data_IF_836301097860
#
_entry.id   IF_836301097860
#
_cell.length_a   1.000
_cell.length_b   1.000
_cell.length_c   1.000
_cell.angle_alpha   90.00
_cell.angle_beta   90.00
_cell.angle_gamma   90.00
#
_symmetry.space_group_name_H-M   'P 1'
#
loop_
_entity.id
_entity.type
_entity.pdbx_description
1 polymer ?
#
# COMPACT_ATOMS: atom_id res chain seq x y z
N UNK A 1 23.78 7.31 7.81
CA UNK A 1 25.79 7.65 6.88
C UNK A 1 25.05 6.18 5.78
N UNK A 2 24.73 6.33 4.76
CA UNK A 2 24.09 5.60 3.59
C UNK A 2 24.87 5.82 2.59
N UNK A 3 26.18 5.04 2.48
CA UNK A 3 26.43 5.04 1.62
C UNK A 3 26.26 4.63 0.28
N UNK A 4 26.12 5.33 -0.95
CA UNK A 4 25.92 5.44 -2.19
C UNK A 4 27.23 4.52 -3.23
N UNK A 5 27.12 3.59 -3.54
CA UNK A 5 27.92 2.89 -4.20
C UNK A 5 27.92 3.00 -5.80
N UNK A 6 28.74 4.05 -6.08
CA UNK A 6 28.33 4.30 -7.57
C UNK A 6 28.71 3.50 -8.59
N UNK A 7 27.59 3.18 -9.85
CA UNK A 7 27.72 2.63 -10.42
C UNK A 7 28.26 3.65 -11.99
N UNK A 8 29.64 3.20 -12.11
CA UNK A 8 29.70 3.95 -13.73
C UNK A 8 29.15 3.14 -14.61
N UNK A 9 28.04 4.90 -15.26
CA UNK A 9 27.27 4.99 -16.50
C UNK A 9 28.36 6.05 -17.39
N UNK A 10 28.41 5.25 -18.62
CA UNK A 10 29.46 5.70 -19.49
C UNK A 10 29.34 7.93 -19.56
N UNK A 11 29.99 8.27 -19.94
CA UNK A 11 29.93 9.67 -19.77
C UNK A 11 28.41 9.89 -21.00
N UNK A 12 27.68 10.34 -21.07
CA UNK A 12 26.62 10.66 -21.78
C UNK A 12 26.60 12.23 -21.73
N UNK A 13 27.41 13.17 -22.92
CA UNK A 13 28.00 14.10 -22.82
C UNK A 13 26.70 15.10 -22.75
N UNK A 14 26.13 15.74 -21.76
CA UNK A 14 25.08 16.41 -21.65
C UNK A 14 25.46 17.45 -22.79
N UNK A 15 24.82 18.40 -23.37
CA UNK A 15 25.52 19.31 -23.95
C UNK A 15 24.22 20.78 -23.46
N UNK A 16 24.62 21.27 -22.02
CA UNK A 16 23.83 22.67 -21.51
C UNK A 16 23.30 23.31 -22.77
N UNK A 17 22.18 23.42 -23.68
CA UNK A 17 21.57 23.70 -24.58
C UNK A 17 21.25 25.45 -23.92
N UNK A 18 21.96 26.63 -23.27
CA UNK A 18 21.10 27.66 -22.98
C UNK A 18 20.56 28.09 -24.34
N UNK A 19 18.91 27.94 -24.44
CA UNK A 19 18.39 28.37 -25.08
C UNK A 19 17.07 29.10 -24.76
N UNK A 20 17.22 30.68 -25.28
CA UNK A 20 15.53 31.41 -25.01
C UNK A 20 14.65 30.46 -25.37
N UNK A 21 13.51 30.34 -24.53
CA UNK A 21 12.37 29.92 -24.71
C UNK A 21 11.81 28.70 -25.50
N UNK A 22 12.82 27.83 -25.06
CA UNK A 22 12.45 26.09 -25.87
C UNK A 22 11.01 25.59 -24.28
N UNK A 23 10.24 25.37 -25.47
CA UNK A 23 8.71 25.06 -24.37
C UNK A 23 9.08 24.37 -23.84
N UNK A 24 9.56 23.93 -22.47
CA UNK A 24 9.68 23.21 -21.55
C UNK A 24 8.86 21.87 -21.37
N UNK A 25 7.83 21.48 -22.02
CA UNK A 25 6.89 20.47 -22.20
C UNK A 25 7.49 19.93 -23.55
N UNK A 26 7.95 20.81 -24.81
CA UNK A 26 8.09 19.98 -26.02
C UNK A 26 9.73 18.86 -25.58
N UNK A 27 10.62 20.12 -25.23
CA UNK A 27 12.07 18.85 -24.51
C UNK A 27 11.55 17.90 -23.13
N UNK A 28 10.79 17.91 -22.78
CA UNK A 28 10.13 16.91 -21.78
C UNK A 28 10.15 15.73 -22.52
N UNK A 29 8.50 16.09 -23.91
CA UNK A 29 8.12 15.17 -24.13
C UNK A 29 9.09 14.28 -25.57
N UNK A 30 10.01 15.22 -25.17
CA UNK A 30 11.02 14.52 -26.25
C UNK A 30 12.15 13.43 -25.84
N UNK A 31 12.35 13.85 -24.28
CA UNK A 31 12.85 12.95 -23.78
C UNK A 31 12.35 11.87 -23.39
N UNK A 32 10.91 11.82 -22.79
CA UNK A 32 10.08 10.97 -22.66
C UNK A 32 9.98 9.87 -23.72
N UNK A 33 10.25 10.81 -25.16
CA UNK A 33 10.13 9.69 -26.15
C UNK A 33 11.56 8.86 -26.66
N UNK A 34 12.43 9.46 -26.08
CA UNK A 34 13.89 9.03 -26.31
C UNK A 34 13.90 7.55 -25.39
N UNK A 35 13.06 7.43 -24.12
CA UNK A 35 13.81 6.86 -23.23
C UNK A 35 12.41 5.64 -23.36
N UNK A 36 11.72 5.78 -24.23
CA UNK A 36 10.55 5.10 -24.09
C UNK A 36 11.47 4.15 -25.61
N UNK A 37 12.17 4.55 -26.47
CA UNK A 37 12.56 3.91 -27.83
C UNK A 37 14.14 3.13 -27.20
N UNK A 38 14.71 3.66 -26.06
CA UNK A 38 15.88 2.93 -25.87
C UNK A 38 15.49 1.79 -24.79
N UNK A 39 14.43 1.80 -23.75
CA UNK A 39 14.30 0.75 -22.80
C UNK A 39 12.70 0.32 -23.08
N UNK A 40 12.24 0.89 -24.41
CA UNK A 40 10.67 0.21 -24.68
C UNK A 40 9.61 0.67 -23.95
N UNK A 41 8.26 0.27 -24.67
CA UNK A 41 7.08 1.30 -24.20
C UNK A 41 7.07 0.96 -22.80
N UNK A 42 6.10 2.03 -22.01
CA UNK A 42 5.90 2.04 -20.95
C UNK A 42 7.53 2.19 -19.72
N UNK A 43 8.32 2.41 -20.03
CA UNK A 43 9.47 2.46 -18.93
C UNK A 43 9.62 3.65 -18.80
N UNK A 44 8.38 4.47 -18.93
CA UNK A 44 8.57 5.55 -17.98
C UNK A 44 7.03 6.00 -17.90
N UNK A 45 6.40 6.73 -17.14
CA UNK A 45 5.02 7.37 -17.47
C UNK A 45 4.79 8.53 -16.68
N UNK A 46 3.89 8.78 -17.03
CA UNK A 46 3.37 10.36 -16.27
C UNK A 46 2.09 9.85 -14.79
N UNK A 47 2.61 9.95 -13.66
CA UNK A 47 1.74 9.51 -12.37
C UNK A 47 -0.06 9.60 -13.23
N UNK A 48 -0.27 11.23 -13.32
CA UNK A 48 -1.63 11.53 -13.33
C UNK A 48 -1.67 11.02 -14.98
N UNK A 49 -1.33 10.35 -15.92
CA UNK A 49 -2.09 9.98 -16.76
C UNK A 49 -3.00 8.84 -16.85
N UNK A 50 -2.31 7.94 -16.08
CA UNK A 50 -3.80 6.75 -15.73
C UNK A 50 -4.32 7.28 -14.67
N UNK A 51 -5.76 7.82 -15.51
CA UNK A 51 -7.33 7.65 -15.39
C UNK A 51 -7.65 6.55 -14.48
N UNK A 52 -7.06 5.20 -14.71
CA UNK A 52 -7.55 4.33 -13.66
C UNK A 52 -7.71 4.73 -12.56
N UNK A 53 -8.25 5.05 -11.23
CA UNK A 53 -8.96 4.81 -10.21
C UNK A 53 -9.08 3.65 -10.09
N UNK A 54 -8.11 2.54 -9.69
CA UNK A 54 -7.83 1.83 -9.11
C UNK A 54 -8.86 1.16 -7.96
N UNK A 55 -9.65 0.73 -8.04
CA UNK A 55 -10.70 0.91 -6.73
C UNK A 55 -10.29 -0.10 -6.19
N UNK A 56 -9.66 -0.09 -5.06
CA UNK A 56 -9.15 -0.96 -4.12
C UNK A 56 -9.93 -1.16 -3.00
N UNK A 57 -10.37 -2.56 -3.27
CA UNK A 57 -11.08 -3.39 -2.09
C UNK A 57 -10.18 -3.49 -0.69
N UNK A 58 -10.90 -3.29 -0.06
CA UNK A 58 -11.05 -2.84 1.62
C UNK A 58 -11.92 -3.76 2.43
N UNK A 59 -11.31 -4.19 4.01
CA UNK A 59 -12.03 -4.51 5.09
C UNK A 59 -11.95 -3.51 5.94
N UNK A 60 -12.95 -3.02 6.49
CA UNK A 60 -13.15 -2.46 7.41
C UNK A 60 -12.18 -2.52 9.08
N UNK A 61 -11.50 -2.07 9.58
CA UNK A 61 -10.84 -1.89 10.54
C UNK A 61 -11.82 -2.02 11.60
N UNK A 62 -13.24 -1.79 11.67
CA UNK A 62 -14.38 -1.70 13.05
C UNK A 62 -14.08 -0.39 13.23
N UNK A 63 -13.63 -0.02 13.15
CA UNK A 63 -13.16 1.65 13.61
C UNK A 63 -13.51 2.98 12.51
N UNK A 64 -14.47 3.70 12.50
CA UNK A 64 -14.54 4.79 11.37
C UNK A 64 -13.49 5.61 11.42
N UNK A 65 -13.42 6.35 12.51
CA UNK A 65 -12.04 6.84 12.41
C UNK A 65 -10.59 6.71 11.82
N UNK A 66 -10.41 5.45 12.19
CA UNK A 66 -9.28 4.72 11.44
C UNK A 66 -9.36 4.36 9.76
N UNK A 67 -10.48 3.97 9.44
CA UNK A 67 -10.48 3.51 7.94
C UNK A 67 -10.78 5.14 7.01
N UNK A 68 -11.24 6.32 7.55
CA UNK A 68 -11.44 7.58 7.26
C UNK A 68 -9.65 7.72 7.42
N UNK A 69 -8.91 7.54 8.19
CA UNK A 69 -7.76 8.34 8.19
C UNK A 69 -6.66 7.15 7.31
N UNK A 70 -6.80 6.20 7.08
CA UNK A 70 -6.22 5.99 5.78
C UNK A 70 -6.23 5.66 4.10
N UNK A 71 -7.79 6.88 4.40
CA UNK A 71 -7.95 7.20 3.23
C UNK A 71 -8.71 6.40 2.09
N UNK A 72 -8.38 5.23 2.36
CA UNK A 72 -9.38 3.90 1.40
C UNK A 72 -10.18 3.64 1.83
N UNK A 73 -10.70 3.75 3.47
CA UNK A 73 -12.21 3.61 3.68
C UNK A 73 -12.02 1.97 4.90
N UNK A 74 -10.80 1.46 4.85
CA UNK A 74 -10.11 0.25 5.74
C UNK A 74 -8.94 -0.13 4.71
N UNK A 75 -8.31 -1.67 5.64
CA UNK A 75 -6.93 -2.19 5.25
C UNK A 75 -7.24 -2.90 3.86
N UNK A 76 -6.16 -2.81 2.86
CA UNK A 76 -6.20 -3.07 1.33
C UNK A 76 -6.17 -4.61 1.60
N UNK A 77 -7.32 -5.25 0.38
CA UNK A 77 -7.08 -6.66 0.49
C UNK A 77 -6.10 -7.07 -0.31
N UNK A 78 -5.59 -8.50 -0.41
CA UNK A 78 -4.39 -9.14 -1.13
C UNK A 78 -3.28 -7.66 -0.65
N UNK A 79 -2.91 -7.51 0.43
CA UNK A 79 -1.73 -6.96 1.10
C UNK A 79 -1.43 -7.54 2.25
N UNK A 80 0.10 -7.57 2.53
CA UNK A 80 0.23 -7.79 3.99
C UNK A 80 0.41 -6.08 4.57
N UNK A 81 -0.19 -6.81 5.54
CA UNK A 81 -0.30 -5.20 6.52
C UNK A 81 0.82 -5.67 7.66
N UNK A 82 1.36 -4.73 8.46
CA UNK A 82 2.42 -4.86 9.68
C UNK A 82 1.44 -3.44 10.53
N UNK A 83 1.48 -4.41 11.64
CA UNK A 83 0.78 -3.53 12.65
C UNK A 83 1.55 -3.28 14.11
N UNK A 84 2.25 -2.62 14.37
CA UNK A 84 3.39 -2.13 15.18
C UNK A 84 2.97 -1.43 16.30
N UNK A 85 3.66 -0.97 17.65
CA UNK A 85 3.35 -0.32 18.50
C UNK A 85 4.11 -1.19 19.94
N UNK A 86 3.66 -0.43 20.87
CA UNK A 86 3.61 -1.08 22.20
C UNK A 86 3.03 -1.46 22.72
N UNK A 87 3.12 -2.89 24.05
CA UNK A 87 2.73 -3.45 24.76
C UNK A 87 1.42 -2.99 24.99
N UNK A 88 -0.10 -3.34 25.37
CA UNK A 88 -1.50 -2.70 25.42
C UNK A 88 -1.69 -2.11 24.64
N UNK A 89 -1.22 -1.56 23.53
CA UNK A 89 -1.52 -0.52 22.55
C UNK A 89 -2.78 -0.62 21.72
N UNK A 90 -3.55 -2.24 21.78
CA UNK A 90 -4.79 -2.52 21.14
C UNK A 90 -4.40 -3.26 19.66
N UNK A 91 -3.24 -3.73 19.41
CA UNK A 91 -2.83 -4.25 18.33
C UNK A 91 -3.94 -5.42 18.28
N UNK A 92 -4.20 -6.41 18.81
CA UNK A 92 -4.62 -7.35 19.07
C UNK A 92 -6.14 -7.35 19.07
N UNK A 93 -7.04 -6.30 19.52
CA UNK A 93 -8.06 -5.81 19.76
C UNK A 93 -8.41 -5.50 17.48
N UNK A 94 -7.43 -4.53 17.15
CA UNK A 94 -7.50 -3.80 15.69
C UNK A 94 -7.88 -5.14 14.96
N UNK A 95 -6.51 -6.10 15.42
CA UNK A 95 -6.71 -6.85 14.37
C UNK A 95 -8.23 -8.23 14.62
N UNK A 96 -9.03 -8.46 15.69
CA UNK A 96 -10.11 -9.10 15.99
C UNK A 96 -11.33 -8.43 15.27
N UNK A 97 -10.92 -6.82 15.48
CA UNK A 97 -12.64 -6.29 14.57
C UNK A 97 -12.33 -6.04 13.49
N UNK A 98 -10.94 -6.29 13.04
CA UNK A 98 -10.86 -6.55 11.46
C UNK A 98 -11.35 -8.33 11.20
N UNK A 99 -10.87 -9.29 11.75
CA UNK A 99 -11.78 -10.48 11.99
C UNK A 99 -13.03 -10.39 11.65
N UNK A 100 -13.83 -9.68 12.68
CA UNK A 100 -15.54 -9.80 12.81
C UNK A 100 -16.16 -9.12 11.43
N UNK A 101 -15.18 -7.61 10.91
CA UNK A 101 -15.52 -7.22 9.92
C UNK A 101 -15.14 -7.88 8.78
N UNK A 102 -14.29 -8.89 8.67
CA UNK A 102 -14.17 -9.76 7.47
C UNK A 102 -15.63 -10.87 7.22
N UNK A 103 -15.46 -11.39 8.55
CA UNK A 103 -16.84 -12.52 8.95
C UNK A 103 -17.99 -12.06 8.88
N UNK A 104 -18.48 -10.61 8.68
CA UNK A 104 -20.04 -9.97 7.74
C UNK A 104 -19.85 -10.07 6.90
N UNK A 105 -18.91 -9.92 5.97
CA UNK A 105 -18.95 -9.78 4.24
C UNK A 105 -19.19 -11.52 3.83
N UNK A 106 -18.93 -12.18 4.80
CA UNK A 106 -18.70 -13.81 4.87
C UNK A 106 -17.42 -14.07 3.98
N UNK A 107 -16.43 -13.33 5.09
CA UNK A 107 -15.03 -13.64 4.73
C UNK A 107 -14.62 -15.34 5.73
N UNK A 108 -13.61 -15.84 4.97
CA UNK A 108 -13.09 -17.42 6.35
C UNK A 108 -11.70 -16.64 6.85
N UNK A 109 -12.03 -16.76 7.97
CA UNK A 109 -10.51 -15.74 8.92
C UNK A 109 -9.94 -17.37 9.50
N UNK A 110 -8.64 -17.09 9.57
CA UNK A 110 -7.12 -18.22 10.64
C UNK A 110 -6.56 -16.80 11.16
N UNK A 111 -6.96 -16.70 12.48
CA UNK A 111 -5.81 -16.25 13.38
C UNK A 111 -5.21 -17.12 14.03
N UNK A 112 -3.33 -16.62 13.27
CA UNK A 112 -2.52 -17.02 14.32
C UNK A 112 -2.10 -16.77 15.70
N UNK A 113 -1.53 -17.34 16.67
CA UNK A 113 -1.57 -16.82 17.94
C UNK A 113 -0.45 -17.37 18.50
N UNK A 114 0.95 -16.71 18.37
CA UNK A 114 2.17 -17.12 19.10
C UNK A 114 2.45 -17.53 20.18
N UNK A 115 1.34 -16.15 21.11
CA UNK A 115 1.57 -15.88 22.56
C UNK A 115 0.83 -16.51 23.33
N UNK A 116 -0.25 -16.96 22.69
CA UNK A 116 -1.31 -17.96 23.35
C UNK A 116 -1.89 -16.91 24.03
N UNK A 117 -2.27 -16.11 23.73
CA UNK A 117 -2.93 -14.92 24.52
C UNK A 117 -4.10 -14.86 24.35
N UNK A 118 -4.93 -15.86 24.15
CA UNK A 118 -6.25 -16.10 23.36
C UNK A 118 -6.96 -16.04 24.53
N UNK A 119 -8.33 -14.95 24.18
CA UNK A 119 -9.30 -14.90 24.96
C UNK A 119 -10.51 -15.02 24.26
N UNK A 120 -11.26 -16.07 24.46
CA UNK A 120 -12.75 -16.09 23.47
C UNK A 120 -13.12 -15.31 23.16
N UNK A 121 -13.48 -15.28 24.93
CA UNK A 121 -15.16 -14.53 25.65
C UNK A 121 -15.00 -12.94 25.05
N UNK A 122 -13.42 -12.29 24.89
CA UNK A 122 -13.23 -11.63 24.76
C UNK A 122 -13.63 -11.14 23.28
N UNK A 123 -13.05 -12.06 22.28
CA UNK A 123 -13.29 -12.04 20.79
C UNK A 123 -14.27 -12.16 20.36
N UNK A 124 -15.26 -13.15 20.97
CA UNK A 124 -16.99 -13.07 21.09
C UNK A 124 -17.48 -11.65 21.16
N UNK A 125 -17.02 -11.14 21.91
CA UNK A 125 -17.64 -9.50 22.74
C UNK A 125 -17.20 -8.38 21.76
N UNK A 126 -16.05 -8.81 20.57
CA UNK A 126 -15.90 -8.06 19.59
C UNK A 126 -16.84 -8.36 18.32
N UNK A 127 -17.03 -9.41 18.21
CA UNK A 127 -18.16 -9.59 17.30
C UNK A 127 -17.65 -10.76 16.16
N UNK A 128 -16.41 -11.86 16.82
CA UNK A 128 -15.95 -12.83 15.97
C UNK A 128 -17.03 -14.07 16.30
N UNK A 129 -17.46 -14.43 14.83
CA UNK A 129 -17.74 -15.93 15.22
C UNK A 129 -16.56 -16.77 15.71
N UNK A 130 -16.81 -17.53 16.36
CA UNK A 130 -15.64 -18.09 17.01
C UNK A 130 -15.35 -19.53 15.69
N UNK A 131 -16.77 -19.96 15.80
CA UNK A 131 -16.76 -21.76 14.70
C UNK A 131 -16.80 -21.31 13.62
N UNK A 132 -16.37 -20.17 13.32
CA UNK A 132 -15.96 -19.74 11.61
C UNK A 132 -14.67 -18.97 11.73
N UNK A 133 -13.78 -19.26 12.92
CA UNK A 133 -12.67 -18.69 13.07
C UNK A 133 -11.65 -20.27 12.71
N UNK A 134 -10.49 -20.33 11.93
CA UNK A 134 -9.62 -20.95 11.87
C UNK A 134 -8.17 -20.45 12.98
N UNK A 135 -8.06 -20.93 13.97
CA UNK A 135 -6.56 -20.85 14.24
C UNK A 135 -5.24 -22.21 13.92
#
# INVERSE_FOLDING_TARGET
TCALRGYMMGQANLKLVEGKGVDKSKALDAALAQIERSFGKGSIMRLGASEQIVEIETVSTGSLGLDIALGVGGLPKGRIIEVYGPESSGKTTMALHTVAEAQIYGGFCAFGDAEHARDPVYARKLGVSLEDLLI
#
